data_IF_522012797774
#
_entry.id   IF_522012797774
#
_cell.length_a   1.000
_cell.length_b   1.000
_cell.length_c   1.000
_cell.angle_alpha   90.00
_cell.angle_beta   90.00
_cell.angle_gamma   90.00
#
_symmetry.space_group_name_H-M   'P 1'
#
loop_
_entity.id
_entity.type
_entity.pdbx_description
1 polymer ?
#
# COMPACT_ATOMS: atom_id res chain seq x y z
N UNK A 1 -57.07 -11.74 -14.41
CA UNK A 1 -55.53 -12.17 -14.77
C UNK A 1 -54.69 -10.91 -15.63
N UNK A 2 -55.40 -9.73 -16.37
CA UNK A 2 -53.99 -9.23 -16.26
C UNK A 2 -53.13 -8.24 -15.67
N UNK A 3 -53.56 -7.58 -14.40
CA UNK A 3 -53.34 -6.99 -13.27
C UNK A 3 -51.56 -7.32 -12.77
N UNK A 4 -51.90 -9.09 -12.54
CA UNK A 4 -50.96 -9.55 -11.65
C UNK A 4 -49.93 -10.01 -12.84
N UNK A 5 -49.91 -10.38 -14.07
CA UNK A 5 -48.94 -10.54 -15.17
C UNK A 5 -48.23 -9.24 -15.29
N UNK A 6 -49.00 -8.06 -15.17
CA UNK A 6 -48.08 -6.87 -15.45
C UNK A 6 -47.18 -6.52 -14.38
N UNK A 7 -47.86 -6.40 -13.24
CA UNK A 7 -46.13 -6.74 -12.03
C UNK A 7 -45.17 -7.44 -11.72
N UNK A 8 -45.53 -8.14 -12.52
CA UNK A 8 -44.21 -9.85 -12.71
C UNK A 8 -43.72 -9.07 -13.47
N UNK A 9 -44.11 -8.47 -14.78
CA UNK A 9 -43.35 -8.05 -15.81
C UNK A 9 -42.04 -7.08 -15.60
N UNK A 10 -42.60 -5.85 -14.89
CA UNK A 10 -42.25 -4.45 -14.28
C UNK A 10 -41.16 -4.94 -13.36
N UNK A 11 -41.22 -6.18 -12.35
CA UNK A 11 -40.34 -6.49 -11.28
C UNK A 11 -39.06 -7.31 -12.08
N UNK A 12 -39.35 -8.18 -13.16
CA UNK A 12 -38.21 -8.60 -13.99
C UNK A 12 -37.29 -7.60 -14.55
N UNK A 13 -38.39 -6.48 -14.67
CA UNK A 13 -37.42 -5.60 -15.79
C UNK A 13 -36.59 -4.26 -14.85
N UNK A 14 -37.46 -4.19 -13.45
CA UNK A 14 -36.89 -3.77 -12.54
C UNK A 14 -35.52 -4.42 -11.68
N UNK A 15 -35.27 -5.63 -11.74
CA UNK A 15 -34.03 -6.49 -10.99
C UNK A 15 -33.30 -6.66 -12.50
N UNK A 16 -33.59 -6.71 -13.62
CA UNK A 16 -31.87 -6.14 -14.62
C UNK A 16 -31.73 -4.90 -14.69
N UNK A 17 -31.91 -3.71 -13.93
CA UNK A 17 -31.45 -2.44 -14.03
C UNK A 17 -29.85 -2.78 -13.45
N UNK A 18 -28.93 -3.52 -14.06
CA UNK A 18 -27.97 -3.81 -14.06
C UNK A 18 -27.24 -3.05 -12.79
N UNK A 19 -26.32 -4.06 -12.16
CA UNK A 19 -25.23 -4.14 -11.11
C UNK A 19 -24.14 -3.28 -12.46
N UNK A 20 -24.12 -2.23 -13.37
CA UNK A 20 -23.16 -1.34 -13.87
C UNK A 20 -21.89 -1.51 -13.18
N UNK A 21 -20.98 -2.72 -13.46
CA UNK A 21 -19.84 -2.49 -13.09
C UNK A 21 -19.02 -1.23 -12.65
N UNK A 22 -19.06 -0.30 -11.52
CA UNK A 22 -18.66 0.85 -11.35
C UNK A 22 -17.32 1.15 -12.09
N UNK A 23 -17.10 1.71 -13.22
CA UNK A 23 -15.94 2.64 -13.33
C UNK A 23 -15.55 3.01 -12.62
N UNK A 24 -13.69 3.15 -12.46
CA UNK A 24 -13.80 3.97 -11.91
C UNK A 24 -11.68 4.22 -12.17
N UNK A 25 -11.29 5.45 -11.97
CA UNK A 25 -9.69 6.12 -12.09
C UNK A 25 -9.35 6.64 -10.79
N UNK A 26 -8.30 6.06 -9.98
CA UNK A 26 -7.73 6.32 -8.60
C UNK A 26 -6.29 6.72 -9.43
N UNK A 27 -6.25 7.44 -8.90
CA UNK A 27 -4.77 8.57 -8.43
C UNK A 27 -4.22 7.99 -7.35
N UNK A 28 -3.31 7.05 -7.34
CA UNK A 28 -2.46 7.22 -6.49
C UNK A 28 -1.31 8.03 -5.87
N UNK A 29 -1.43 9.02 -4.97
CA UNK A 29 -0.11 9.42 -4.07
C UNK A 29 0.53 8.66 -3.65
N UNK A 30 1.78 8.57 -3.78
CA UNK A 30 2.61 7.58 -2.90
C UNK A 30 3.24 8.48 -2.32
N UNK A 31 3.58 8.37 -0.93
CA UNK A 31 4.52 9.25 -0.15
C UNK A 31 6.27 8.65 -0.73
N UNK A 32 7.10 9.52 -0.63
CA UNK A 32 8.34 9.53 -0.82
C UNK A 32 9.40 8.11 0.32
N UNK A 33 10.21 7.40 0.05
CA UNK A 33 11.16 6.36 0.83
C UNK A 33 12.65 6.61 0.81
N UNK A 34 13.12 6.02 1.41
CA UNK A 34 14.92 6.02 1.64
C UNK A 34 15.77 7.30 1.47
N UNK A 35 17.15 7.29 1.33
CA UNK A 35 17.78 8.64 1.57
C UNK A 35 17.78 9.29 0.59
N UNK A 36 17.37 8.89 -0.47
CA UNK A 36 17.38 9.59 -1.76
C UNK A 36 16.70 10.77 -1.91
N UNK A 37 16.05 10.95 -0.89
CA UNK A 37 14.97 12.35 -0.38
C UNK A 37 15.80 13.12 0.19
N UNK A 38 17.00 13.60 -0.19
CA UNK A 38 17.62 15.00 -0.02
C UNK A 38 17.12 15.96 -1.13
N UNK A 39 16.60 15.24 -2.30
CA UNK A 39 16.08 16.45 -3.44
C UNK A 39 14.83 15.72 -4.35
N UNK A 40 14.54 14.41 -3.86
CA UNK A 40 13.36 13.46 -5.02
C UNK A 40 12.14 13.53 -3.16
N UNK A 41 11.41 14.69 -2.28
CA UNK A 41 10.47 14.40 -0.93
C UNK A 41 9.20 14.65 -1.85
N UNK A 42 9.38 14.36 -3.73
CA UNK A 42 7.82 14.44 -4.39
C UNK A 42 7.35 13.31 -4.48
N UNK A 43 7.63 12.08 -3.89
CA UNK A 43 7.09 11.02 -4.11
C UNK A 43 7.06 10.06 -5.40
N UNK A 44 5.85 9.39 -5.75
CA UNK A 44 5.60 8.51 -6.80
C UNK A 44 4.10 8.79 -6.82
N UNK A 45 3.83 8.71 -8.79
CA UNK A 45 2.65 8.38 -8.70
C UNK A 45 2.33 7.58 -9.82
N UNK A 46 0.29 6.59 -9.39
CA UNK A 46 0.05 6.13 -10.16
C UNK A 46 -0.93 5.76 -10.54
N UNK A 47 -1.85 5.24 -11.52
CA UNK A 47 -3.27 4.95 -11.64
C UNK A 47 -3.54 4.17 -11.61
N UNK A 48 -4.84 3.77 -10.71
CA UNK A 48 -5.15 2.36 -10.70
C UNK A 48 -6.97 2.35 -11.48
N UNK A 49 -6.58 1.34 -12.01
CA UNK A 49 -8.21 1.09 -13.11
C UNK A 49 -8.56 -0.18 -12.70
N UNK A 50 -10.33 -0.28 -12.19
CA UNK A 50 -10.67 -1.40 -11.47
C UNK A 50 -11.49 -1.91 -12.35
N UNK A 51 -11.72 -1.77 -13.82
CA UNK A 51 -12.03 -2.15 -14.37
C UNK A 51 -11.03 -2.98 -15.87
N UNK A 52 -9.99 -2.39 -16.05
CA UNK A 52 -9.16 -2.52 -16.89
C UNK A 52 -8.06 -3.22 -15.98
N UNK A 53 -7.65 -4.74 -16.66
CA UNK A 53 -6.74 -5.87 -16.06
C UNK A 53 -5.58 -6.06 -17.19
N UNK A 54 -4.30 -6.51 -16.81
CA UNK A 54 -3.35 -6.46 -17.16
C UNK A 54 -3.25 -7.62 -17.72
N UNK A 55 -3.18 -7.93 -19.36
CA UNK A 55 -2.81 -9.24 -20.25
C UNK A 55 -1.31 -9.82 -20.63
N UNK A 56 -0.66 -8.03 -20.05
CA UNK A 56 0.56 -8.68 -19.72
C UNK A 56 1.40 -7.26 -19.05
N UNK A 57 2.31 -7.53 -18.64
CA UNK A 57 2.78 -6.53 -17.95
C UNK A 57 2.97 -5.01 -18.94
N UNK A 58 2.49 -5.47 -19.54
CA UNK A 58 2.88 -3.85 -21.20
C UNK A 58 1.90 -3.78 -21.77
N UNK A 59 0.71 -4.64 -22.00
CA UNK A 59 -0.46 -4.64 -22.49
C UNK A 59 -2.05 -5.09 -21.69
N UNK A 60 -2.66 -3.96 -22.15
CA UNK A 60 -3.85 -3.94 -21.32
C UNK A 60 -5.10 -4.87 -22.05
N UNK A 61 -6.21 -5.31 -20.88
CA UNK A 61 -7.46 -5.65 -21.70
C UNK A 61 -8.51 -5.43 -20.54
N UNK A 62 -9.90 -5.73 -20.94
CA UNK A 62 -10.83 -5.85 -20.06
C UNK A 62 -10.68 -6.43 -18.27
N UNK A 63 -10.94 -6.34 -17.19
CA UNK A 63 -10.73 -7.34 -16.58
C UNK A 63 -12.42 -8.57 -17.02
N UNK A 64 -12.27 -9.60 -16.60
CA UNK A 64 -12.88 -10.60 -16.12
C UNK A 64 -13.79 -10.62 -15.00
N UNK A 65 -14.82 -11.30 -14.56
CA UNK A 65 -15.43 -11.54 -13.25
C UNK A 65 -14.35 -11.58 -12.34
N UNK A 66 -14.23 -10.96 -10.97
CA UNK A 66 -13.51 -11.58 -9.99
C UNK A 66 -11.95 -10.45 -9.61
N UNK A 67 -11.62 -10.20 -11.27
CA UNK A 67 -10.54 -9.09 -10.88
C UNK A 67 -10.47 -7.84 -10.20
N UNK A 68 -9.38 -7.38 -9.95
CA UNK A 68 -9.41 -5.92 -9.03
C UNK A 68 -8.43 -5.19 -9.50
N UNK A 69 -8.84 -5.26 -11.26
CA UNK A 69 -8.14 -4.29 -11.69
C UNK A 69 -6.41 -4.16 -11.93
N UNK A 70 -6.20 -2.88 -12.23
CA UNK A 70 -4.56 -2.78 -12.89
C UNK A 70 -4.20 -1.25 -12.07
N UNK A 71 -2.93 -1.50 -11.75
CA UNK A 71 -2.05 -0.06 -11.55
C UNK A 71 -1.24 0.30 -12.84
N UNK A 72 -0.88 1.04 -13.63
CA UNK A 72 -0.44 1.68 -14.53
C UNK A 72 0.46 2.83 -14.33
N UNK A 73 1.58 2.77 -14.19
CA UNK A 73 2.61 3.94 -14.19
C UNK A 73 3.78 3.62 -14.96
N UNK A 74 4.77 4.94 -14.97
CA UNK A 74 6.02 4.51 -15.94
C UNK A 74 7.36 5.05 -14.83
N UNK A 75 8.06 4.05 -15.11
CA UNK A 75 8.97 3.99 -14.15
C UNK A 75 10.39 4.47 -15.34
N UNK A 76 11.62 4.56 -14.30
CA UNK A 76 12.70 5.04 -15.19
C UNK A 76 13.65 3.39 -15.06
N UNK A 77 14.18 3.42 -16.49
CA UNK A 77 14.84 2.22 -16.78
C UNK A 77 14.69 0.58 -16.37
N UNK A 78 13.57 0.56 -16.11
CA UNK A 78 12.86 -1.32 -16.85
C UNK A 78 13.09 -1.78 -17.94
N UNK A 79 13.76 -2.53 -18.23
CA UNK A 79 13.64 -3.44 -19.61
C UNK A 79 12.92 -2.53 -20.79
N UNK A 80 13.53 -1.46 -20.85
CA UNK A 80 13.03 -0.64 -22.30
C UNK A 80 11.98 -0.27 -22.43
N UNK A 81 11.01 -0.73 -21.77
CA UNK A 81 9.65 -0.10 -21.18
C UNK A 81 9.39 1.16 -20.91
N UNK A 82 7.91 1.76 -21.50
CA UNK A 82 7.81 3.52 -21.11
C UNK A 82 6.98 3.38 -19.86
N UNK A 83 5.82 2.73 -19.84
CA UNK A 83 5.03 2.09 -18.39
C UNK A 83 4.70 0.65 -18.32
N UNK A 84 3.79 0.44 -16.94
CA UNK A 84 3.93 -1.24 -17.12
C UNK A 84 2.66 -1.07 -15.98
N UNK A 85 1.88 -2.33 -16.16
CA UNK A 85 0.31 -2.61 -16.30
C UNK A 85 0.49 -3.78 -15.00
N UNK A 86 0.44 -3.82 -13.50
CA UNK A 86 0.82 -4.51 -12.29
C UNK A 86 -0.65 -4.53 -11.87
N UNK A 87 -1.28 -5.90 -11.58
CA UNK A 87 -2.59 -6.38 -11.04
C UNK A 87 -2.34 -5.36 -9.80
N UNK A 88 -3.35 -5.15 -9.24
CA UNK A 88 -3.64 -4.04 -7.56
C UNK A 88 -2.85 -4.91 -6.67
N UNK A 89 -3.38 -6.16 -6.32
CA UNK A 89 -2.34 -6.69 -5.32
C UNK A 89 -1.90 -6.99 -5.48
N UNK A 90 -0.35 -7.56 -6.31
CA UNK A 90 1.15 -7.46 -6.05
C UNK A 90 1.66 -6.31 -6.51
N UNK A 91 1.15 -5.34 -7.26
CA UNK A 91 1.35 -3.89 -7.23
C UNK A 91 2.05 -3.30 -5.14
N UNK A 92 0.45 -3.69 -4.76
CA UNK A 92 0.90 -3.07 -3.27
C UNK A 92 1.86 -4.00 -2.34
N UNK A 93 1.44 -5.18 -2.71
CA UNK A 93 1.96 -6.48 -1.34
C UNK A 93 2.65 -7.55 -1.78
N UNK A 94 3.11 -7.43 -3.58
CA UNK A 94 4.16 -8.00 -4.19
C UNK A 94 3.34 -9.94 -3.80
N UNK A 95 2.08 -9.67 -3.70
CA UNK A 95 1.24 -11.48 -3.36
C UNK A 95 0.76 -11.16 -4.84
N UNK A 96 0.02 -12.87 -5.09
CA UNK A 96 -0.88 -12.70 -5.96
C UNK A 96 -1.97 -12.52 -5.44
N UNK A 97 -2.36 -12.70 -3.97
CA UNK A 97 -3.74 -13.01 -3.53
C UNK A 97 -3.99 -12.03 -2.24
N UNK A 98 -5.07 -11.43 -1.82
CA UNK A 98 -5.23 -10.79 -0.77
C UNK A 98 -5.07 -10.96 0.42
N UNK A 99 -5.42 -12.73 0.94
CA UNK A 99 -5.38 -13.87 2.05
C UNK A 99 -3.85 -13.98 2.28
N UNK A 100 -3.02 -13.66 1.29
CA UNK A 100 -1.12 -13.65 1.16
C UNK A 100 -0.50 -12.77 1.90
N UNK A 101 -1.52 -11.87 2.24
CA UNK A 101 -0.89 -10.02 2.55
C UNK A 101 -0.24 -10.26 3.73
N UNK A 102 1.06 -9.86 3.90
CA UNK A 102 1.66 -10.29 5.25
C UNK A 102 1.36 -9.31 6.60
N UNK A 103 1.15 -9.70 7.41
CA UNK A 103 0.15 -8.94 9.02
C UNK A 103 1.09 -8.24 9.13
N UNK A 104 2.83 -8.75 8.67
CA UNK A 104 4.13 -7.85 9.40
C UNK A 104 5.37 -7.92 8.50
N UNK A 105 6.12 -7.07 8.13
CA UNK A 105 7.45 -7.12 7.12
C UNK A 105 8.49 -6.44 7.14
N UNK A 106 9.44 -7.20 7.35
CA UNK A 106 10.91 -6.71 7.36
C UNK A 106 11.53 -6.86 5.48
N UNK A 107 12.72 -6.07 5.99
CA UNK A 107 13.45 -5.40 4.08
C UNK A 107 13.85 -7.23 3.74
N UNK A 108 14.20 -8.09 4.09
CA UNK A 108 14.13 -9.53 3.75
C UNK A 108 13.05 -10.37 3.72
N UNK A 109 12.17 -10.33 4.41
CA UNK A 109 10.46 -10.85 3.53
C UNK A 109 10.29 -10.11 2.66
N UNK A 110 9.99 -8.26 2.35
CA UNK A 110 9.58 -8.06 1.06
C UNK A 110 10.75 -8.54 0.14
N UNK A 111 11.83 -8.17 0.20
CA UNK A 111 13.08 -8.94 -0.72
C UNK A 111 12.74 -10.18 -1.11
N UNK A 112 12.08 -10.81 -0.35
CA UNK A 112 11.93 -12.44 -0.65
C UNK A 112 11.27 -12.60 -1.69
N UNK A 113 9.53 -11.66 -0.87
CA UNK A 113 8.39 -11.79 -1.69
C UNK A 113 8.50 -11.67 -2.88
N UNK A 114 9.05 -10.17 -3.49
CA UNK A 114 9.46 -9.11 -4.48
C UNK A 114 9.95 -10.21 -5.48
N UNK A 115 11.26 -11.41 -5.33
CA UNK A 115 12.17 -11.97 -5.97
C UNK A 115 10.88 -13.16 -6.68
N UNK A 116 10.00 -13.99 -5.16
CA UNK A 116 9.21 -14.98 -5.58
C UNK A 116 8.28 -14.31 -6.79
N UNK A 117 7.74 -13.41 -6.76
CA UNK A 117 6.99 -12.78 -7.97
C UNK A 117 7.38 -12.60 -8.94
N UNK A 118 8.96 -11.92 -8.98
CA UNK A 118 9.75 -12.04 -9.90
C UNK A 118 9.95 -13.10 -11.21
N UNK A 119 10.21 -14.20 -10.34
CA UNK A 119 10.52 -15.57 -11.04
C UNK A 119 9.50 -15.75 -11.62
N UNK A 120 8.04 -15.71 -10.73
CA UNK A 120 6.79 -16.25 -11.35
C UNK A 120 6.26 -15.55 -12.36
N UNK A 121 6.82 -13.79 -12.66
CA UNK A 121 5.68 -13.80 -13.58
C UNK A 121 6.41 -12.08 -14.58
N UNK A 122 7.42 -12.12 -13.94
CA UNK A 122 8.72 -11.01 -14.45
C UNK A 122 9.35 -11.59 -15.20
N UNK A 123 10.07 -12.85 -15.25
CA UNK A 123 11.51 -13.51 -15.54
C UNK A 123 11.62 -13.28 -16.77
N UNK A 124 10.69 -13.16 -17.64
CA UNK A 124 10.94 -12.66 -19.45
C UNK A 124 11.58 -11.50 -19.38
N UNK A 125 11.41 -10.42 -18.74
CA UNK A 125 11.93 -9.47 -18.87
C UNK A 125 13.18 -8.83 -17.71
N UNK A 126 12.54 -9.82 -16.69
CA UNK A 126 13.67 -9.23 -15.48
C UNK A 126 14.46 -10.83 -15.40
N UNK A 127 15.39 -10.90 -16.01
CA UNK A 127 15.87 -12.50 -15.84
C UNK A 127 16.82 -12.39 -14.16
N UNK A 128 17.03 -13.41 -13.91
CA UNK A 128 18.24 -13.80 -12.73
C UNK A 128 19.84 -13.35 -13.24
N UNK A 129 20.73 -13.00 -12.65
CA UNK A 129 21.64 -12.81 -12.24
C UNK A 129 22.10 -13.81 -12.93
N UNK A 130 24.22 -13.72 -14.13
CA UNK A 130 24.54 -15.04 -14.03
C UNK A 130 24.81 -16.00 -13.64
N UNK A 131 24.70 -15.94 -11.96
CA UNK A 131 24.78 -16.68 -10.86
C UNK A 131 23.63 -17.00 -10.62
N UNK A 132 22.38 -17.42 -11.39
CA UNK A 132 20.81 -17.24 -10.74
C UNK A 132 20.46 -16.39 -9.84
N UNK A 133 20.97 -15.62 -9.22
CA UNK A 133 20.94 -15.08 -8.46
C UNK A 133 19.68 -13.49 -8.88
N UNK A 134 19.14 -12.85 -7.75
CA UNK A 134 18.35 -11.65 -8.27
C UNK A 134 19.07 -10.48 -8.09
N UNK A 135 18.50 -9.95 -9.35
CA UNK A 135 18.90 -9.09 -10.14
C UNK A 135 19.07 -7.52 -9.33
N UNK A 136 19.76 -6.43 -9.28
CA UNK A 136 19.72 -5.22 -8.65
C UNK A 136 18.76 -4.41 -10.10
N UNK A 137 18.14 -3.49 -9.39
CA UNK A 137 17.46 -2.45 -10.30
C UNK A 137 16.08 -2.33 -9.35
N UNK A 138 15.62 -0.74 -10.65
CA UNK A 138 14.50 -0.72 -10.46
C UNK A 138 13.04 -0.91 -10.60
N UNK A 139 13.34 -2.03 -10.92
CA UNK A 139 12.36 -3.54 -10.76
C UNK A 139 11.37 -3.58 -9.74
N UNK A 140 12.15 -3.43 -8.77
CA UNK A 140 11.49 -3.93 -6.90
C UNK A 140 10.58 -2.70 -7.23
N UNK A 141 10.13 -1.50 -7.22
CA UNK A 141 9.51 -0.28 -7.64
C UNK A 141 7.86 -0.76 -8.23
N UNK A 142 8.12 -1.73 -9.08
CA UNK A 142 6.15 -2.68 -9.85
C UNK A 142 5.87 -3.36 -8.91
N UNK A 143 6.75 -3.94 -8.00
CA UNK A 143 5.37 -4.81 -6.70
C UNK A 143 6.00 -3.98 -5.27
N UNK A 144 5.21 -4.51 -4.33
CA UNK A 144 5.45 -4.57 -2.95
C UNK A 144 5.26 -3.23 -2.65
N UNK A 145 4.21 -2.26 -3.20
CA UNK A 145 4.80 -0.39 -3.02
C UNK A 145 4.03 -0.06 -1.46
N UNK A 146 3.47 -1.10 -0.89
CA UNK A 146 2.71 -1.03 0.74
C UNK A 146 3.99 -1.20 1.20
N UNK A 147 4.72 -1.81 1.12
CA UNK A 147 6.28 -2.08 1.83
C UNK A 147 6.92 -0.84 2.53
N UNK A 148 6.96 -0.01 1.24
CA UNK A 148 7.84 1.00 1.56
C UNK A 148 6.98 2.56 1.91
N UNK A 149 6.25 2.47 1.50
CA UNK A 149 5.21 3.70 1.62
C UNK A 149 3.69 3.60 1.67
N UNK A 150 3.03 4.95 2.24
CA UNK A 150 1.72 4.83 2.52
C UNK A 150 1.39 5.67 0.80
N UNK A 151 0.04 5.05 0.53
CA UNK A 151 -0.55 5.82 -0.59
C UNK A 151 -1.66 6.62 -0.32
N UNK A 152 -1.99 7.81 -1.00
CA UNK A 152 -3.28 8.44 -0.60
C UNK A 152 -3.88 8.44 -2.30
N UNK A 153 -5.11 7.64 -2.22
CA UNK A 153 -6.06 7.77 -3.37
C UNK A 153 -7.27 8.65 -3.80
N UNK A 154 -7.11 8.92 -4.76
CA UNK A 154 -8.18 9.76 -5.44
C UNK A 154 -8.78 9.26 -6.80
N UNK A 155 -9.83 9.02 -6.27
CA UNK A 155 -11.15 8.27 -7.20
C UNK A 155 -11.75 9.14 -7.95
N UNK A 156 -12.14 8.97 -9.07
CA UNK A 156 -13.12 9.22 -10.20
C UNK A 156 -13.83 8.75 -10.51
N UNK A 157 -14.77 8.55 -10.75
CA UNK A 157 -15.77 7.44 -11.59
C UNK A 157 -15.41 8.16 -13.60
N UNK A 158 -15.15 6.90 -14.39
CA UNK A 158 -14.99 7.11 -15.22
C UNK A 158 -16.66 5.67 -15.89
N UNK A 159 -16.35 5.50 -17.45
CA UNK A 159 -17.31 4.67 -17.52
C UNK A 159 -16.42 3.80 -18.97
N UNK A 160 -17.21 2.47 -18.59
CA UNK A 160 -16.99 1.48 -19.60
C UNK A 160 -16.07 1.61 -20.82
N UNK A 161 -17.31 2.48 -21.99
CA UNK A 161 -16.38 2.84 -23.09
C UNK A 161 -15.00 3.80 -23.01
N UNK A 162 -15.46 4.89 -21.58
CA UNK A 162 -13.68 5.49 -21.93
C UNK A 162 -13.01 4.78 -21.41
N UNK A 163 -13.30 3.19 -20.73
CA UNK A 163 -12.04 2.16 -20.54
C UNK A 163 -11.72 1.72 -21.46
N UNK A 164 -12.29 1.12 -22.48
CA UNK A 164 -12.24 0.56 -23.78
C UNK A 164 -11.08 1.18 -24.46
N UNK A 165 -12.01 2.60 -25.04
CA UNK A 165 -11.03 3.93 -25.81
C UNK A 165 -9.72 3.61 -25.23
N UNK A 166 -9.62 4.18 -23.34
CA UNK A 166 -8.22 3.95 -23.04
C UNK A 166 -7.04 2.66 -23.77
N UNK A 167 -7.91 1.48 -23.60
CA UNK A 167 -7.10 0.38 -23.25
C UNK A 167 -6.81 0.13 -25.26
N UNK A 168 -7.60 0.69 -26.42
CA UNK A 168 -7.12 0.63 -27.30
C UNK A 168 -6.13 1.86 -27.79
N UNK A 169 -6.24 3.05 -26.77
CA UNK A 169 -5.29 3.69 -27.16
C UNK A 169 -3.99 3.59 -26.72
N UNK A 170 -3.77 2.70 -25.52
CA UNK A 170 -2.42 2.34 -25.19
C UNK A 170 -1.86 1.16 -25.83
N UNK A 171 -2.64 0.44 -25.89
CA UNK A 171 -1.76 -0.75 -26.71
C UNK A 171 -1.93 -0.79 -27.78
N UNK A 172 -2.47 0.47 -29.27
CA UNK A 172 -2.12 0.68 -30.64
C UNK A 172 -0.70 1.75 -30.41
N UNK A 173 0.14 2.22 -29.33
CA UNK A 173 1.08 3.12 -29.28
C UNK A 173 2.73 1.91 -28.63
N UNK A 174 3.40 1.93 -29.29
CA UNK A 174 4.69 1.18 -29.39
C UNK A 174 4.93 1.87 -28.03
N UNK A 175 4.87 0.73 -26.91
CA UNK A 175 5.54 1.14 -25.18
C UNK A 175 7.25 1.28 -25.27
N UNK A 176 7.43 2.23 -25.50
CA UNK A 176 9.49 2.27 -25.59
C UNK A 176 10.10 3.24 -24.91
N UNK A 177 10.76 2.95 -23.89
CA UNK A 177 10.85 4.00 -22.45
C UNK A 177 11.23 5.46 -23.26
N UNK A 178 10.78 6.41 -22.31
CA UNK A 178 10.59 7.74 -22.85
C UNK A 178 10.78 8.49 -21.86
N UNK A 179 11.14 8.22 -20.35
CA UNK A 179 11.42 8.57 -19.41
C UNK A 179 12.30 9.86 -19.28
N UNK A 180 11.83 11.53 -18.75
CA UNK A 180 12.50 12.06 -18.76
C UNK A 180 12.04 12.89 -17.51
N UNK A 181 12.91 13.04 -16.17
CA UNK A 181 12.44 13.41 -14.69
C UNK A 181 11.90 14.87 -14.95
N UNK A 182 11.95 15.62 -15.56
CA UNK A 182 11.56 17.13 -15.42
C UNK A 182 10.39 17.04 -16.44
N UNK A 183 9.82 16.66 -17.38
CA UNK A 183 8.90 16.23 -18.29
C UNK A 183 8.46 15.01 -18.97
N UNK A 184 8.56 13.91 -18.78
CA UNK A 184 8.04 12.82 -18.81
C UNK A 184 8.03 11.80 -17.86
N UNK A 185 8.09 12.25 -16.54
CA UNK A 185 8.12 11.03 -15.01
C UNK A 185 6.85 10.65 -15.49
N UNK A 186 6.44 10.27 -13.76
CA UNK A 186 5.25 9.72 -13.74
C UNK A 186 4.26 10.82 -13.66
N UNK A 187 3.89 11.70 -13.42
CA UNK A 187 3.30 12.40 -12.66
C UNK A 187 2.52 12.92 -13.88
N UNK A 188 3.64 13.41 -15.63
CA UNK A 188 3.13 13.25 -16.59
C UNK A 188 2.41 12.32 -17.42
N UNK A 189 2.62 11.42 -17.40
CA UNK A 189 2.11 10.22 -17.57
C UNK A 189 0.45 10.07 -16.51
N UNK A 190 0.64 10.05 -15.23
CA UNK A 190 -0.35 10.00 -14.79
C UNK A 190 -1.41 10.98 -15.19
N UNK A 191 -0.76 12.47 -15.46
CA UNK A 191 -1.82 13.68 -16.03
C UNK A 191 -2.48 13.54 -17.44
N UNK A 192 -1.73 12.31 -18.10
CA UNK A 192 -1.91 11.92 -19.50
C UNK A 192 -3.22 10.85 -19.20
N UNK A 193 -2.81 10.23 -18.61
CA UNK A 193 -4.07 8.85 -18.05
C UNK A 193 -5.59 9.88 -17.89
N UNK A 194 -5.24 10.01 -16.70
CA UNK A 194 -6.34 11.37 -16.19
C UNK A 194 -7.52 12.23 -17.13
N UNK A 195 -6.56 12.98 -17.43
CA UNK A 195 -7.03 13.87 -18.72
C UNK A 195 -7.11 13.22 -19.88
N UNK A 196 -7.14 12.00 -20.67
CA UNK A 196 -7.84 11.12 -21.31
C UNK A 196 -9.43 10.98 -21.11
N UNK A 197 -9.62 10.59 -19.82
CA UNK A 197 -10.94 10.58 -19.28
C UNK A 197 -11.70 11.94 -18.74
N UNK A 198 -10.79 12.96 -18.38
CA UNK A 198 -11.31 14.46 -17.59
C UNK A 198 -10.63 15.81 -18.45
N UNK A 199 -10.73 15.85 -19.53
CA UNK A 199 -9.61 16.74 -20.67
C UNK A 199 -10.14 17.85 -19.60
N UNK A 200 -8.48 18.61 -18.96
CA UNK A 200 -8.31 19.73 -18.03
C UNK A 200 -8.10 19.45 -16.62
N UNK A 201 -8.24 18.34 -16.44
CA UNK A 201 -9.04 18.23 -14.75
C UNK A 201 -7.77 18.03 -14.11
N UNK A 202 -6.40 17.69 -14.74
CA UNK A 202 -4.88 18.12 -13.94
C UNK A 202 -4.12 18.87 -14.78
N UNK A 203 -3.04 19.34 -13.85
CA UNK A 203 -2.30 20.47 -14.97
C UNK A 203 -0.91 20.36 -14.14
N UNK A 204 -0.05 21.00 -14.73
CA UNK A 204 0.94 21.28 -14.19
C UNK A 204 1.30 23.02 -12.90
N UNK A 205 2.16 22.83 -12.20
CA UNK A 205 2.33 24.34 -11.36
C UNK A 205 3.29 24.40 -11.70
N UNK A 206 2.75 25.89 -12.42
CA UNK A 206 4.28 26.78 -12.51
C UNK A 206 4.71 27.42 -11.60
N UNK A 207 3.55 28.02 -10.42
CA UNK A 207 4.46 28.61 -9.33
C UNK A 207 5.14 27.96 -8.36
N UNK A 208 4.32 27.04 -8.24
CA UNK A 208 4.55 26.03 -6.97
C UNK A 208 5.85 24.92 -6.96
N UNK A 209 5.46 24.62 -8.39
CA UNK A 209 6.89 23.66 -9.32
C UNK A 209 7.53 23.55 -10.13
N UNK A 210 7.85 25.43 -10.38
CA UNK A 210 8.53 25.66 -11.42
C UNK A 210 8.29 24.91 -13.23
N UNK A 211 7.04 24.77 -13.22
CA UNK A 211 6.64 24.61 -14.29
C UNK A 211 6.91 22.92 -14.61
N UNK A 212 7.06 21.93 -13.49
CA UNK A 212 7.30 20.58 -13.75
C UNK A 212 6.07 19.56 -13.34
N UNK A 213 5.45 18.97 -13.56
CA UNK A 213 4.50 17.99 -13.20
C UNK A 213 5.15 17.43 -12.06
N UNK A 214 4.19 17.66 -10.48
CA UNK A 214 4.66 16.55 -9.75
C UNK A 214 3.65 15.95 -8.91
N UNK A 215 3.75 15.01 -8.19
CA UNK A 215 2.86 13.74 -7.60
C UNK A 215 1.74 15.19 -6.87
N UNK A 216 2.42 15.56 -5.86
CA UNK A 216 1.69 16.35 -5.36
C UNK A 216 0.73 17.85 -6.25
N UNK A 217 1.20 18.27 -6.85
CA UNK A 217 0.22 19.05 -7.91
C UNK A 217 -1.07 18.33 -8.51
N UNK A 218 -0.42 17.26 -9.38
CA UNK A 218 -1.80 16.65 -9.83
C UNK A 218 -3.01 15.94 -9.04
N UNK A 219 -2.83 15.87 -7.35
CA UNK A 219 -3.76 15.13 -6.69
C UNK A 219 -4.06 16.66 -6.39
N UNK A 220 -3.41 17.66 -5.96
CA UNK A 220 -4.40 18.74 -5.52
C UNK A 220 -5.48 19.11 -6.68
N UNK A 221 -4.45 18.83 -8.09
CA UNK A 221 -5.87 19.38 -9.50
C UNK A 221 -6.72 18.57 -9.01
N UNK A 222 -6.64 16.86 -9.27
CA UNK A 222 -7.76 16.28 -9.08
C UNK A 222 -9.00 16.44 -8.01
N UNK A 223 -8.25 16.43 -6.74
CA UNK A 223 -9.12 17.11 -5.42
C UNK A 223 -10.18 18.06 -6.01
N UNK A 224 -9.58 19.26 -5.77
CA UNK A 224 -10.02 20.32 -6.85
C UNK A 224 -11.30 20.07 -7.84
N UNK A 225 -10.91 19.22 -8.64
CA UNK A 225 -11.58 18.80 -9.83
C UNK A 225 -13.36 18.46 -9.47
N UNK A 226 -12.31 16.93 -8.62
CA UNK A 226 -13.79 16.47 -7.74
C UNK A 226 -14.89 17.45 -7.30
N UNK A 227 -14.11 18.28 -6.46
CA UNK A 227 -14.81 19.18 -5.69
C UNK A 227 -15.75 20.34 -6.40
N UNK A 228 -15.88 20.37 -7.57
CA UNK A 228 -16.54 20.97 -8.77
C UNK A 228 -17.26 20.43 -9.36
N UNK A 229 -17.06 19.30 -9.46
CA UNK A 229 -17.65 18.03 -9.98
C UNK A 229 -18.32 16.89 -9.05
N UNK A 230 -19.90 17.25 -8.43
CA UNK A 230 -19.71 16.72 -7.10
C UNK A 230 -21.00 15.49 -7.84
N UNK A 231 -21.50 16.08 -9.46
CA UNK A 231 -22.21 15.04 -10.04
C UNK A 231 -20.75 13.67 -10.71
N UNK A 232 -19.85 13.69 -9.88
CA UNK A 232 -18.56 12.15 -10.14
C UNK A 232 -19.04 11.79 -9.04
N UNK A 233 -19.09 10.10 -9.18
CA UNK A 233 -18.61 9.29 -7.74
C UNK A 233 -17.38 9.80 -7.43
N UNK A 234 -17.04 9.99 -6.28
CA UNK A 234 -15.37 10.16 -6.15
C UNK A 234 -15.19 9.91 -4.57
N UNK A 235 -14.40 9.22 -4.80
CA UNK A 235 -13.82 8.51 -3.00
C UNK A 235 -12.38 8.92 -2.95
N UNK A 236 -11.99 8.97 -1.59
CA UNK A 236 -11.17 9.28 -1.15
C UNK A 236 -10.46 8.70 0.35
N UNK A 237 -9.73 7.51 -0.33
CA UNK A 237 -9.07 6.38 0.98
C UNK A 237 -7.06 6.63 0.93
N UNK A 238 -6.99 5.92 2.09
CA UNK A 238 -5.35 5.63 2.29
C UNK A 238 -5.26 4.37 1.79
N UNK A 239 -4.16 3.48 1.30
CA UNK A 239 -3.31 2.25 1.46
C UNK A 239 -2.23 2.37 2.43
N UNK A 240 -2.65 2.13 3.48
CA UNK A 240 -1.25 1.95 5.01
C UNK A 240 -0.30 1.22 4.15
N UNK A 241 0.97 1.92 4.86
CA UNK A 241 2.23 1.16 4.79
C UNK A 241 2.19 -0.30 5.53
N UNK A 242 2.70 -1.47 5.46
CA UNK A 242 2.62 -2.40 6.06
C UNK A 242 3.28 -2.50 7.49
N UNK A 243 2.58 -3.07 8.60
CA UNK A 243 3.52 -2.80 9.79
C UNK A 243 4.58 -3.57 9.58
N UNK A 244 5.84 -3.09 10.09
CA UNK A 244 7.28 -3.72 10.19
C UNK A 244 8.52 -2.65 10.50
N UNK A 245 9.62 -3.54 10.98
CA UNK A 245 10.53 -3.35 11.06
C UNK A 245 11.16 -2.42 10.02
N UNK A 246 10.21 -2.14 8.65
CA UNK A 246 10.47 -1.13 8.01
C UNK A 246 10.22 0.09 7.86
N UNK A 247 11.41 0.88 7.41
CA UNK A 247 11.45 2.39 7.45
C UNK A 247 9.84 2.83 6.72
N UNK A 248 9.57 3.57 7.96
CA UNK A 248 8.15 4.66 7.68
C UNK A 248 8.53 5.54 6.87
N UNK A 249 7.46 5.82 5.29
CA UNK A 249 7.60 6.64 4.27
C UNK A 249 7.64 8.31 5.14
N UNK A 250 7.46 9.43 4.32
CA UNK A 250 7.44 10.49 4.92
C UNK A 250 6.12 11.47 3.84
N UNK A 251 5.97 12.66 4.54
CA UNK A 251 4.68 12.83 3.56
C UNK A 251 5.36 13.46 2.61
N UNK A 252 4.43 13.59 1.45
CA UNK A 252 4.66 13.82 0.08
C UNK A 252 4.53 16.23 0.14
N UNK A 253 6.22 15.89 -0.67
CA UNK A 253 6.28 17.43 -0.65
C UNK A 253 6.45 18.13 -2.21
N UNK A 254 6.02 19.42 -2.38
CA UNK A 254 6.37 19.62 -3.72
C UNK A 254 7.85 20.28 -3.97
N UNK A 255 8.35 20.67 -4.77
CA UNK A 255 9.66 21.13 -5.23
C UNK A 255 10.21 22.01 -4.42
N UNK A 256 9.38 23.19 -4.42
CA UNK A 256 9.76 24.52 -3.34
C UNK A 256 9.47 24.14 -2.41
N UNK A 257 8.88 23.22 -1.58
CA UNK A 257 8.49 22.63 -0.46
C UNK A 257 10.06 22.47 -0.17
N UNK A 258 10.03 21.11 -1.05
CA UNK A 258 11.59 19.74 -0.50
C UNK A 258 13.03 20.92 -0.99
N UNK A 259 12.77 21.58 -1.42
CA UNK A 259 14.15 22.84 -1.64
C UNK A 259 14.31 23.85 -0.46
N UNK A 260 12.93 24.17 0.15
CA UNK A 260 13.27 25.38 1.23
C UNK A 260 13.09 24.66 2.67
N UNK A 261 12.28 23.40 2.60
CA UNK A 261 13.06 21.88 4.06
C UNK A 261 13.94 22.28 4.19
N UNK A 262 15.47 21.77 2.73
CA UNK A 262 16.66 21.23 2.80
C UNK A 262 17.49 22.17 3.48
N UNK A 263 17.36 22.04 4.62
CA UNK A 263 18.20 22.97 5.88
C UNK A 263 19.65 23.10 5.69
N UNK A 264 19.96 22.46 5.08
CA UNK A 264 21.45 21.87 4.61
C UNK A 264 22.14 22.77 3.33
N UNK A 265 21.10 23.07 2.86
CA UNK A 265 20.83 23.77 1.40
C UNK A 265 20.74 25.49 1.27
N UNK A 266 19.46 25.66 2.52
CA UNK A 266 18.86 26.81 2.40
C UNK A 266 19.72 27.79 3.74
N UNK A 267 20.61 27.32 4.53
CA UNK A 267 21.15 27.75 6.05
C UNK A 267 22.25 28.64 5.02
N UNK A 268 23.12 28.00 4.22
CA UNK A 268 23.69 28.34 3.39
C UNK A 268 23.52 29.56 2.39
N UNK A 269 22.27 29.34 1.92
CA UNK A 269 22.04 30.31 0.82
C UNK A 269 20.73 31.45 1.77
N UNK A 270 20.94 31.61 2.81
CA UNK A 270 20.02 32.40 3.62
C UNK A 270 21.09 33.43 3.90
N UNK A 271 22.34 32.99 4.16
CA UNK A 271 23.67 33.94 4.71
C UNK A 271 24.05 34.50 3.33
N UNK A 272 24.61 33.80 2.11
CA UNK A 272 24.99 34.38 0.79
C UNK A 272 23.76 35.54 -0.40
N UNK A 273 22.29 34.29 0.06
CA UNK A 273 21.55 35.53 -0.96
C UNK A 273 20.25 35.22 -0.45
N UNK A 274 19.89 35.71 0.83
CA UNK A 274 18.73 36.18 1.30
C UNK A 274 17.38 36.72 0.93
N UNK A 275 17.95 37.29 -0.17
CA UNK A 275 16.51 37.73 -0.90
C UNK A 275 15.98 36.46 -1.90
N UNK A 276 16.96 34.93 -2.37
CA UNK A 276 16.01 34.02 -2.92
C UNK A 276 15.55 33.48 -2.09
N UNK A 277 16.07 33.52 -0.58
CA UNK A 277 15.50 32.22 0.74
C UNK A 277 14.04 33.53 0.59
N UNK A 278 13.69 34.40 0.69
CA UNK A 278 12.74 35.14 0.60
C UNK A 278 11.55 34.94 -0.48
N UNK A 279 12.33 34.49 -1.84
CA UNK A 279 10.97 34.07 -3.13
C UNK A 279 10.87 32.38 -2.66
N UNK A 280 11.64 31.77 -2.12
CA UNK A 280 11.25 30.40 -1.34
C UNK A 280 10.29 30.48 -0.20
N UNK A 281 10.19 30.86 0.52
CA UNK A 281 9.33 31.46 1.72
C UNK A 281 7.91 31.87 0.97
N UNK A 282 8.05 33.41 0.35
CA UNK A 282 6.85 33.35 -0.16
C UNK A 282 6.24 32.37 -1.24
N UNK A 283 6.59 31.67 -1.66
CA UNK A 283 6.40 30.77 -2.97
C UNK A 283 5.90 29.27 -2.16
N UNK A 284 6.70 29.01 -0.94
CA UNK A 284 6.06 28.16 -0.03
C UNK A 284 4.62 28.32 0.60
N UNK A 285 4.46 29.14 1.28
CA UNK A 285 3.65 29.96 2.21
C UNK A 285 2.33 30.27 1.39
N UNK A 286 1.93 30.75 0.13
CA UNK A 286 1.34 31.07 -1.13
C UNK A 286 0.77 29.54 -1.71
N UNK A 287 1.37 28.98 -1.95
CA UNK A 287 1.30 27.83 -3.20
C UNK A 287 0.96 26.49 -2.61
N UNK A 288 1.91 26.19 -1.18
CA UNK A 288 2.18 24.65 -0.69
C UNK A 288 1.64 24.58 0.65
N UNK A 289 1.51 25.25 0.96
CA UNK A 289 0.56 24.86 2.57
C UNK A 289 -0.21 24.61 2.34
N UNK A 290 -1.27 23.62 3.63
CA UNK A 290 -2.04 23.26 4.20
C UNK A 290 -2.73 22.22 3.45
N UNK A 291 -1.79 21.01 1.97
CA UNK A 291 -2.32 20.06 1.65
C UNK A 291 -2.06 18.65 2.50
N UNK A 292 -3.63 18.67 3.22
CA UNK A 292 -3.54 16.59 3.93
C UNK A 292 -3.81 15.62 3.41
N UNK A 293 -3.26 14.91 2.51
CA UNK A 293 -4.05 13.97 1.44
C UNK A 293 -4.91 12.79 2.48
N UNK A 294 -4.23 12.89 4.09
CA UNK A 294 -4.98 11.84 4.73
C UNK A 294 -6.00 12.20 5.51
N UNK A 295 -6.60 13.60 4.92
CA UNK A 295 -7.75 14.57 5.86
C UNK A 295 -9.04 13.85 5.19
N UNK A 296 -9.94 13.34 5.94
CA UNK A 296 -11.16 12.30 5.43
C UNK A 296 -11.09 11.18 4.89
N UNK A 297 -9.59 10.60 4.68
CA UNK A 297 -9.55 9.68 3.89
C UNK A 297 -10.11 7.89 4.43
N UNK A 298 -11.00 7.64 3.77
CA UNK A 298 -11.43 6.15 4.28
C UNK A 298 -9.99 5.13 4.15
N UNK A 299 -9.65 4.52 4.83
CA UNK A 299 -9.00 3.31 4.71
C UNK A 299 -8.82 1.55 3.71
N UNK A 300 -8.11 1.51 3.13
CA UNK A 300 -8.44 0.54 2.44
C UNK A 300 -7.57 -0.86 2.89
N UNK A 301 -8.20 -1.69 2.57
CA UNK A 301 -7.71 -3.36 2.70
C UNK A 301 -8.35 -4.07 1.49
N UNK A 302 -7.35 -4.90 1.59
CA UNK A 302 -7.20 -5.58 0.33
C UNK A 302 -8.63 -6.46 0.02
N UNK A 303 -8.99 -7.19 1.38
CA UNK A 303 -9.89 -8.55 1.17
C UNK A 303 -11.69 -7.38 1.59
N UNK A 304 -11.72 -5.91 1.49
CA UNK A 304 -12.77 -6.02 2.33
C UNK A 304 -12.53 -4.28 1.37
N UNK A 305 -14.06 -3.43 1.74
CA UNK A 305 -14.32 -2.02 1.17
C UNK A 305 -13.59 -1.31 2.19
N UNK A 306 -13.56 -0.03 1.71
CA UNK A 306 -13.15 1.06 2.29
C UNK A 306 -13.58 1.25 3.64
N UNK A 307 -13.31 1.15 4.58
CA UNK A 307 -13.57 1.82 6.24
C UNK A 307 -13.27 3.02 6.58
N UNK A 308 -14.07 3.54 7.41
CA UNK A 308 -13.64 4.47 8.71
C UNK A 308 -12.30 4.25 9.32
N UNK A 309 -11.01 5.18 9.15
CA UNK A 309 -10.29 5.46 10.24
C UNK A 309 -10.56 5.33 11.62
N UNK A 310 -9.74 4.85 12.45
CA UNK A 310 -9.86 4.43 13.76
C UNK A 310 -9.72 5.75 14.19
N UNK A 311 -11.06 6.18 15.03
CA UNK A 311 -10.89 7.58 15.85
C UNK A 311 -10.34 7.60 17.13
N UNK A 312 -9.99 8.70 17.46
CA UNK A 312 -9.31 9.41 18.92
C UNK A 312 -9.62 8.54 19.86
N UNK A 313 -11.13 8.16 19.87
CA UNK A 313 -11.50 7.42 21.33
C UNK A 313 -11.15 5.96 21.50
N UNK A 314 -11.70 5.14 20.35
CA UNK A 314 -11.22 3.95 19.84
C UNK A 314 -9.47 3.73 20.01
N UNK A 315 -8.92 4.38 19.48
CA UNK A 315 -7.71 4.19 19.55
C UNK A 315 -7.11 4.00 21.21
N UNK A 316 -7.30 4.99 22.01
CA UNK A 316 -7.78 5.20 23.49
C UNK A 316 -8.08 3.83 24.18
N UNK A 317 -9.15 3.16 23.82
CA UNK A 317 -10.07 1.90 23.96
C UNK A 317 -8.92 0.44 23.84
N UNK A 318 -9.06 0.34 22.76
CA UNK A 318 -7.60 -0.43 21.55
C UNK A 318 -6.22 -0.58 22.52
N UNK A 319 -5.82 0.51 22.98
CA UNK A 319 -5.14 1.14 23.02
C UNK A 319 -4.51 0.29 25.17
N UNK A 320 -5.93 0.85 25.47
CA UNK A 320 -5.86 0.15 26.94
C UNK A 320 -6.01 -0.97 27.02
N UNK A 321 -6.64 -1.62 25.74
CA UNK A 321 -6.98 -3.15 25.92
C UNK A 321 -5.58 -3.64 25.69
N UNK A 322 -5.01 -3.58 24.56
CA UNK A 322 -3.46 -4.35 24.53
C UNK A 322 -2.64 -3.79 25.26
N UNK A 323 -3.13 -3.34 26.07
CA UNK A 323 -1.72 -2.47 27.75
C UNK A 323 -2.15 -3.86 28.52
N UNK A 324 -3.83 -3.96 29.00
CA UNK A 324 -3.96 -5.23 29.75
C UNK A 324 -3.78 -6.67 29.39
N UNK A 325 -3.54 -7.07 27.90
CA UNK A 325 -3.45 -7.52 27.46
C UNK A 325 -1.83 -8.51 27.39
N UNK A 326 -1.26 -7.45 27.24
CA UNK A 326 -0.16 -7.52 26.82
C UNK A 326 0.65 -8.16 28.23
N UNK A 327 0.31 -7.08 29.14
CA UNK A 327 0.93 -7.38 30.74
C UNK A 327 0.36 -9.31 31.40
N UNK A 328 -0.93 -8.97 31.00
CA UNK A 328 -1.42 -10.85 30.83
C UNK A 328 -0.36 -11.77 30.43
N UNK A 329 -0.28 -11.58 29.07
CA UNK A 329 0.46 -12.22 28.86
C UNK A 329 2.23 -12.47 28.95
N UNK A 330 2.65 -11.36 29.10
CA UNK A 330 3.36 -11.34 29.63
C UNK A 330 4.11 -12.05 31.24
N UNK A 331 2.97 -12.18 32.11
CA UNK A 331 2.88 -12.26 33.80
C UNK A 331 2.71 -14.05 33.50
N UNK A 332 2.14 -14.96 32.44
CA UNK A 332 1.41 -16.06 32.47
C UNK A 332 2.57 -16.87 31.95
N UNK A 333 3.15 -16.14 30.72
CA UNK A 333 4.12 -17.26 29.81
C UNK A 333 5.38 -16.41 29.74
N UNK A 334 5.65 -15.30 29.90
CA UNK A 334 7.14 -14.56 29.73
C UNK A 334 7.22 -13.98 28.55
N UNK A 335 6.21 -14.04 27.89
CA UNK A 335 6.51 -13.70 26.21
C UNK A 335 6.57 -12.03 26.09
N UNK A 336 7.68 -11.59 25.64
CA UNK A 336 8.32 -10.51 25.81
C UNK A 336 8.62 -9.79 24.19
N UNK A 337 7.56 -8.78 23.68
CA UNK A 337 7.41 -8.70 21.92
C UNK A 337 9.08 -7.73 21.48
N UNK A 338 9.72 -7.07 22.53
CA UNK A 338 10.70 -6.80 22.80
C UNK A 338 11.74 -7.64 21.95
N UNK A 339 11.59 -8.28 22.06
CA UNK A 339 12.45 -10.03 21.50
C UNK A 339 12.33 -9.90 20.12
N UNK A 340 11.17 -9.68 19.59
CA UNK A 340 10.14 -9.63 18.39
C UNK A 340 11.61 -9.40 17.19
N UNK A 341 11.96 -7.99 17.31
CA UNK A 341 13.10 -7.94 16.09
C UNK A 341 14.34 -8.94 15.63
N UNK A 342 14.85 -9.28 17.28
CA UNK A 342 15.98 -10.45 16.72
C UNK A 342 15.75 -11.37 16.35
N UNK A 343 14.86 -12.03 16.43
CA UNK A 343 13.81 -13.54 15.72
C UNK A 343 13.29 -13.48 14.49
N UNK A 344 13.25 -11.89 14.47
CA UNK A 344 12.80 -11.77 12.84
C UNK A 344 13.80 -11.79 11.98
N UNK A 345 14.84 -11.03 12.64
CA UNK A 345 16.54 -11.03 11.70
C UNK A 345 17.06 -12.32 11.75
N UNK A 346 16.61 -12.83 12.69
CA UNK A 346 17.62 -14.47 12.25
C UNK A 346 16.35 -15.43 11.56
N UNK A 347 15.14 -14.87 10.88
CA UNK A 347 14.63 -15.62 10.53
C UNK A 347 14.26 -16.17 9.52
N UNK A 348 14.24 -17.26 8.40
CA UNK A 348 14.62 -17.31 6.76
C UNK A 348 12.93 -17.75 6.54
N UNK A 349 12.51 -16.25 5.53
CA UNK A 349 11.14 -16.21 4.72
C UNK A 349 10.83 -17.54 3.88
N UNK A 350 10.07 -18.15 3.79
CA UNK A 350 9.24 -19.10 3.01
C UNK A 350 7.87 -18.97 2.85
N UNK A 351 7.25 -19.48 1.90
CA UNK A 351 5.97 -19.52 1.31
C UNK A 351 5.59 -21.10 1.21
N UNK A 352 4.33 -21.43 2.12
CA UNK A 352 3.53 -22.59 2.21
C UNK A 352 2.98 -23.21 0.79
N UNK A 353 2.09 -23.88 1.02
CA UNK A 353 2.09 -24.71 -0.05
C UNK A 353 0.52 -23.99 -1.14
N UNK A 354 -0.04 -23.14 -0.48
CA UNK A 354 -0.29 -22.30 -1.19
C UNK A 354 -0.46 -20.66 -1.14
N UNK A 355 1.11 -20.90 -0.97
CA UNK A 355 2.07 -19.53 -1.83
C UNK A 355 1.62 -18.38 -0.70
N UNK A 356 1.17 -18.38 0.89
CA UNK A 356 1.36 -18.27 2.05
C UNK A 356 2.63 -17.62 2.33
N UNK A 357 3.22 -16.36 3.01
CA UNK A 357 4.10 -16.04 3.54
C UNK A 357 4.34 -16.82 5.09
N UNK A 358 5.84 -17.76 4.86
CA UNK A 358 6.05 -18.54 6.50
C UNK A 358 7.33 -17.73 7.02
N UNK A 359 7.81 -17.74 8.20
CA UNK A 359 8.95 -18.06 8.76
C UNK A 359 9.43 -18.64 9.51
N UNK A 360 10.43 -19.34 8.79
CA UNK A 360 11.28 -20.21 10.24
C UNK A 360 12.27 -19.99 10.68
N UNK A 361 11.81 -19.93 12.11
CA UNK A 361 12.41 -19.49 13.46
C UNK A 361 13.71 -20.57 13.60
N UNK A 362 14.86 -20.70 14.01
CA UNK A 362 15.81 -21.47 14.43
C UNK A 362 15.74 -21.54 15.90
N UNK A 363 15.26 -22.02 16.58
CA UNK A 363 15.34 -22.43 17.96
C UNK A 363 16.36 -23.33 18.39
N UNK A 364 16.85 -23.71 18.06
CA UNK A 364 17.90 -25.28 18.46
C UNK A 364 17.53 -25.86 17.38
N UNK A 365 17.45 -27.33 17.71
CA UNK A 365 17.62 -28.17 16.26
C UNK A 365 16.50 -28.57 15.63
N UNK A 366 15.10 -28.40 15.98
CA UNK A 366 14.05 -28.21 15.06
C UNK A 366 13.18 -26.49 14.98
N UNK A 367 13.65 -26.23 13.90
CA UNK A 367 13.10 -25.12 13.34
C UNK A 367 11.55 -24.54 13.16
N UNK A 368 10.91 -23.90 13.81
CA UNK A 368 9.47 -23.59 14.02
C UNK A 368 8.64 -22.64 12.48
N UNK A 369 8.14 -23.23 12.56
CA UNK A 369 7.65 -22.44 10.83
C UNK A 369 6.19 -21.80 11.57
N UNK A 370 6.49 -20.14 11.22
CA UNK A 370 5.64 -19.09 11.85
C UNK A 370 4.72 -18.71 10.56
N UNK A 371 3.52 -18.10 10.37
CA UNK A 371 2.76 -18.11 9.46
C UNK A 371 2.50 -16.80 9.47
N UNK A 372 2.34 -15.70 8.19
CA UNK A 372 2.07 -14.28 8.92
C UNK A 372 0.82 -13.69 7.86
N UNK A 373 -0.11 -14.44 7.50
CA UNK A 373 -1.04 -13.71 7.34
C UNK A 373 -2.33 -14.14 8.03
N UNK A 374 -3.47 -13.55 8.23
CA UNK A 374 -4.67 -13.98 9.34
C UNK A 374 -4.92 -15.46 9.24
N UNK A 375 -5.11 -15.96 7.65
CA UNK A 375 -5.22 -17.14 7.62
C UNK A 375 -4.01 -18.41 7.85
N UNK A 376 -2.92 -18.26 8.33
CA UNK A 376 -2.32 -19.21 8.52
C UNK A 376 -1.13 -18.73 9.67
N UNK A 377 -1.14 -17.23 10.54
CA UNK A 377 -0.20 -17.20 11.69
C UNK A 377 -0.44 -18.61 12.37
N UNK A 378 -0.95 -19.04 12.59
CA UNK A 378 -1.15 -20.54 13.89
C UNK A 378 -1.07 -21.57 12.94
N UNK A 379 0.27 -22.49 12.61
CA UNK A 379 -0.07 -23.71 11.47
C UNK A 379 0.35 -25.01 12.80
N UNK A 380 0.30 -24.49 13.92
CA UNK A 380 0.96 -25.65 15.19
C UNK A 380 0.86 -24.85 16.44
N UNK A 381 1.02 -25.81 17.20
CA UNK A 381 1.11 -25.46 18.86
C UNK A 381 2.71 -24.49 19.44
N UNK A 382 3.36 -25.17 18.63
CA UNK A 382 4.81 -24.07 18.80
C UNK A 382 5.17 -22.96 18.54
N UNK A 383 4.30 -22.77 17.01
CA UNK A 383 3.98 -21.40 16.56
C UNK A 383 3.26 -20.39 17.39
N UNK A 384 2.31 -20.50 18.19
CA UNK A 384 1.31 -19.59 18.69
C UNK A 384 2.10 -18.51 19.80
N UNK A 385 3.33 -19.30 20.46
CA UNK A 385 3.96 -17.96 21.63
C UNK A 385 4.48 -17.20 20.22
N UNK A 386 5.39 -17.04 19.04
CA UNK A 386 5.67 -16.53 18.19
C UNK A 386 4.36 -15.53 17.46
N UNK A 387 3.26 -16.06 16.89
CA UNK A 387 2.51 -15.51 16.84
C UNK A 387 1.58 -14.52 17.88
N UNK A 388 1.75 -14.82 19.10
CA UNK A 388 1.79 -13.74 19.81
C UNK A 388 2.76 -12.61 19.85
N UNK A 389 4.01 -12.87 19.97
CA UNK A 389 4.38 -12.08 20.03
C UNK A 389 4.73 -10.67 18.49
N UNK A 390 4.27 -11.58 17.74
CA UNK A 390 4.32 -10.77 16.13
C UNK A 390 2.97 -9.87 16.31
N UNK A 391 1.59 -10.49 16.58
CA UNK A 391 0.92 -9.75 16.88
C UNK A 391 0.56 -8.50 17.95
N UNK A 392 1.74 -8.78 18.74
CA UNK A 392 1.67 -7.31 20.07
C UNK A 392 2.93 -6.67 19.58
N UNK A 393 3.56 -7.15 18.50
CA UNK A 393 4.86 -5.88 17.99
C UNK A 393 3.78 -5.15 16.70
N UNK A 394 2.79 -5.94 16.16
CA UNK A 394 2.06 -5.46 14.80
C UNK A 394 1.21 -4.25 15.84
N UNK A 395 0.26 -4.63 16.39
CA UNK A 395 -0.70 -4.03 17.09
C UNK A 395 -0.32 -2.51 17.81
N UNK A 396 0.88 -2.85 18.25
CA UNK A 396 1.85 -1.91 19.43
C UNK A 396 2.33 -0.64 18.02
N UNK A 397 2.41 -1.20 16.78
CA UNK A 397 3.29 -0.56 15.79
C UNK A 397 1.94 0.65 15.30
N UNK A 398 0.83 -0.28 15.00
CA UNK A 398 -0.82 0.49 14.41
C UNK A 398 -1.18 1.29 15.53
N UNK A 399 -0.96 0.91 16.70
CA UNK A 399 -1.98 2.06 17.91
C UNK A 399 -0.55 3.16 18.68
N UNK A 400 0.30 2.89 18.50
CA UNK A 400 1.27 4.23 19.06
C UNK A 400 1.10 5.19 18.42
N UNK A 401 1.20 5.26 16.82
CA UNK A 401 1.23 6.25 16.06
C UNK A 401 -0.14 7.34 16.12
N UNK A 402 0.57 8.40 16.26
CA UNK A 402 -0.66 9.70 16.68
C UNK A 402 -1.38 10.26 15.22
N UNK A 403 -1.23 9.21 14.27
CA UNK A 403 -1.92 9.54 12.72
C UNK A 403 -2.82 8.36 12.94
N UNK A 404 -4.12 9.35 12.91
CA UNK A 404 -5.33 8.57 13.30
C UNK A 404 -6.28 8.10 11.65
N UNK A 405 -5.43 8.31 10.71
CA UNK A 405 -5.89 8.36 9.57
C UNK A 405 -5.49 7.31 8.49
N UNK A 406 -4.95 6.43 8.79
CA UNK A 406 -3.79 4.92 8.38
C UNK A 406 -4.59 3.58 8.84
N UNK A 407 -5.52 3.25 9.87
CA UNK A 407 -5.70 2.44 10.18
C UNK A 407 -6.88 2.04 10.21
N UNK A 408 -8.09 1.29 10.01
CA UNK A 408 -9.34 0.81 10.27
C UNK A 408 -9.39 0.11 11.86
N UNK A 409 -10.44 0.43 12.44
CA UNK A 409 -10.98 -0.08 13.31
C UNK A 409 -10.92 -1.03 13.73
N UNK A 410 -11.61 -2.48 12.22
CA UNK A 410 -11.75 -3.26 11.88
C UNK A 410 -10.70 -4.61 11.96
N UNK A 411 -9.87 -4.05 11.61
CA UNK A 411 -8.16 -4.41 11.45
C UNK A 411 -7.82 -4.78 12.62
N UNK A 412 -7.88 -3.89 13.86
CA UNK A 412 -7.10 -3.66 14.98
C UNK A 412 -7.80 -4.26 15.96
N UNK A 413 -9.57 -4.60 15.49
CA UNK A 413 -10.31 -5.56 16.31
C UNK A 413 -10.18 -6.85 15.95
N UNK A 414 -10.20 -7.08 14.85
CA UNK A 414 -9.73 -8.94 14.13
C UNK A 414 -8.33 -9.44 14.88
N UNK A 415 -7.55 -8.49 14.87
CA UNK A 415 -5.81 -8.72 15.60
C UNK A 415 -6.00 -8.95 16.72
N UNK A 416 -6.58 -7.92 17.68
CA UNK A 416 -6.83 -7.76 19.01
C UNK A 416 -7.44 -9.12 19.50
N UNK A 417 -8.86 -9.69 19.12
CA UNK A 417 -9.40 -10.64 19.11
C UNK A 417 -8.47 -11.81 18.74
N UNK A 418 -7.59 -12.10 17.36
CA UNK A 418 -7.20 -13.20 16.96
C UNK A 418 -6.20 -13.17 18.37
N UNK A 419 -5.41 -12.09 19.08
CA UNK A 419 -4.37 -12.55 20.04
C UNK A 419 -5.02 -12.59 21.91
N UNK A 420 -6.44 -12.26 21.68
CA UNK A 420 -6.80 -12.99 22.81
C UNK A 420 -7.38 -14.56 22.72
N UNK A 421 -7.50 -14.80 21.43
CA UNK A 421 -7.82 -16.54 21.47
C UNK A 421 -6.64 -17.39 21.58
N UNK A 422 -5.68 -17.00 20.54
CA UNK A 422 -3.98 -17.53 21.08
C UNK A 422 -4.03 -17.02 22.91
N UNK A 423 -4.17 -16.92 23.64
CA UNK A 423 -4.15 -16.54 25.07
C UNK A 423 -4.45 -17.19 25.97
N UNK A 424 -6.58 -17.17 25.36
CA UNK A 424 -7.24 -18.24 25.85
C UNK A 424 -6.79 -19.63 25.59
N UNK A 425 -6.81 -20.17 24.58
CA UNK A 425 -6.18 -21.50 24.11
C UNK A 425 -4.96 -21.88 24.73
N UNK A 426 -4.29 -21.05 25.51
CA UNK A 426 -3.24 -21.55 26.39
C UNK A 426 -3.71 -21.85 27.61
N UNK A 427 -4.25 -21.29 28.11
CA UNK A 427 -4.94 -21.03 29.73
C UNK A 427 -6.09 -22.69 30.05
N UNK A 428 -6.62 -22.72 28.84
CA UNK A 428 -7.39 -24.02 28.82
C UNK A 428 -6.25 -25.29 28.70
N UNK A 429 -5.03 -25.46 28.93
CA UNK A 429 -3.84 -26.57 28.96
C UNK A 429 -3.39 -26.85 30.66
N UNK A 430 -3.86 -28.08 30.74
CA UNK A 430 -3.17 -28.25 32.06
C UNK A 430 -1.81 -27.77 32.02
N UNK A 431 -1.25 -27.28 32.69
CA UNK A 431 0.46 -27.40 32.89
C UNK A 431 0.64 -28.68 33.22
N UNK A 432 1.49 -29.16 32.10
CA UNK A 432 2.35 -30.65 32.40
C UNK A 432 3.46 -30.30 33.40
N UNK A 433 3.39 -30.17 34.81
CA UNK A 433 4.11 -29.73 35.72
C UNK A 433 5.53 -30.70 35.34
N UNK A 434 6.37 -30.12 35.21
CA UNK A 434 8.04 -30.66 34.79
C UNK A 434 8.03 -32.49 35.79
N UNK A 435 8.26 -33.11 35.49
CA UNK A 435 9.08 -34.32 35.88
C UNK A 435 10.06 -34.04 36.33
N UNK A 436 10.46 -33.41 37.63
CA UNK A 436 12.03 -33.64 38.00
C UNK A 436 12.11 -34.55 38.69
N UNK A 437 13.19 -34.99 38.48
CA UNK A 437 14.43 -36.09 38.79
C UNK A 437 14.60 -36.59 40.40
N UNK A 438 14.44 -37.77 41.15
CA UNK A 438 15.05 -38.39 41.89
C UNK A 438 14.34 -38.51 43.30
N UNK A 439 14.81 -39.88 43.98
CA UNK A 439 15.64 -40.25 44.46
C UNK A 439 14.94 -41.51 45.00
N UNK A 440 15.22 -43.00 44.73
CA UNK A 440 15.62 -43.98 45.30
C UNK A 440 15.49 -45.37 44.49
#
# INVERSE_FOLDING_TARGET
>A
MGRRLFSAVVFLLLGWSSVQAHASATLLLEEPYSVDGTFAGTGHVAVYLNRVCADTPFQLRRCEPGEQGVVISRYHGIAGYDWFAIPLVPYLYAVDLPEQVPLYADPKLTSFLRDQYRRKHFEKFVPDTAEGGVPEGPWVQLVGSSYDRTSYAFEIETSEKKDDDLIRNLNARQNVGMYKLLSKNCADFVKGIINFYYPGALHRGIIGDFGVTTPKQIAKCLMRFSKHHPELESAHFVIPQVPGTMRRSRPVRGVVESAFKAKKYMAPLLVWHPAVVACFAAAYFTGSSGFDPGKHALVFDARRDLEAPLNGQQRREYQDRLERLARSISEDSGVDETKWPRLEASAEPQLDAAGRPLLLLHMGENPVELGLSRDNIVRGRESQEFAQRLLLARLREELLRRSSARVAASDVHADLELLEDLHRGRDNMPLRVGSVVGTE
#
